data_IF_477451102613
#
_entry.id   IF_477451102613
#
_cell.length_a   1.000
_cell.length_b   1.000
_cell.length_c   1.000
_cell.angle_alpha   90.00
_cell.angle_beta   90.00
_cell.angle_gamma   90.00
#
_symmetry.space_group_name_H-M   'P 1'
#
loop_
_entity.id
_entity.type
_entity.pdbx_description
1 polymer ?
#
# COMPACT_ATOMS: atom_id res chain seq x y z
N UNK A 1 18.19 14.56 -20.45
CA UNK A 1 16.94 14.63 -19.61
C UNK A 1 17.49 16.20 -18.51
N UNK A 2 16.37 17.38 -19.35
CA UNK A 2 17.35 18.37 -19.03
C UNK A 2 16.27 18.31 -17.62
N UNK A 3 17.33 19.06 -16.83
CA UNK A 3 17.42 19.47 -14.85
C UNK A 3 16.07 20.47 -14.94
N UNK A 4 16.13 21.42 -16.20
CA UNK A 4 13.90 22.21 -15.75
C UNK A 4 13.42 21.65 -16.04
N UNK A 5 13.09 20.14 -16.71
CA UNK A 5 12.10 19.38 -16.79
C UNK A 5 11.69 18.65 -15.70
N UNK A 6 12.57 18.51 -14.80
CA UNK A 6 12.64 18.05 -13.47
C UNK A 6 12.15 19.26 -12.45
N UNK A 7 12.57 20.22 -12.29
CA UNK A 7 12.51 21.00 -11.62
C UNK A 7 10.84 22.08 -11.36
N UNK A 8 10.76 21.58 -13.03
CA UNK A 8 8.86 21.69 -13.28
C UNK A 8 8.11 20.47 -13.07
N UNK A 9 8.82 19.49 -12.88
CA UNK A 9 7.42 18.62 -12.46
C UNK A 9 7.77 18.35 -11.18
N UNK A 10 8.64 19.08 -10.23
CA UNK A 10 8.51 18.81 -8.90
C UNK A 10 7.77 19.60 -8.69
N UNK A 11 7.95 21.24 -8.80
CA UNK A 11 7.50 22.23 -8.53
C UNK A 11 5.80 21.70 -8.85
N UNK A 12 5.82 21.20 -10.04
CA UNK A 12 4.02 20.97 -10.24
C UNK A 12 2.93 19.75 -9.30
N UNK A 13 4.96 18.79 -8.80
CA UNK A 13 3.58 18.14 -7.34
C UNK A 13 3.68 18.35 -6.31
N UNK A 14 4.38 19.44 -5.84
CA UNK A 14 4.28 20.20 -4.40
C UNK A 14 3.18 21.21 -4.85
N UNK A 15 2.79 21.28 -5.81
CA UNK A 15 1.34 22.38 -6.13
C UNK A 15 0.23 21.48 -5.97
N UNK A 16 0.20 20.46 -6.50
CA UNK A 16 -0.83 19.59 -6.40
C UNK A 16 -0.62 19.03 -5.12
N UNK A 17 0.56 18.52 -3.80
CA UNK A 17 0.11 18.01 -2.72
C UNK A 17 -0.41 19.19 -2.40
N UNK A 18 0.09 20.70 -2.26
CA UNK A 18 -0.58 21.73 -1.56
C UNK A 18 -2.11 21.89 -1.65
N UNK A 19 -2.95 22.25 -3.16
CA UNK A 19 -3.97 21.75 -3.51
C UNK A 19 -5.10 20.76 -2.43
N UNK A 20 -4.30 19.55 -2.95
CA UNK A 20 -4.75 18.42 -1.67
C UNK A 20 -5.24 18.85 -0.52
N UNK A 21 -4.01 18.75 0.27
CA UNK A 21 -3.73 19.45 1.51
C UNK A 21 -5.38 20.53 1.81
N UNK A 22 -5.13 21.40 0.83
CA UNK A 22 -6.33 22.55 1.41
C UNK A 22 -7.97 22.00 1.60
N UNK A 23 -8.21 21.25 0.91
CA UNK A 23 -9.32 20.26 1.06
C UNK A 23 -9.17 19.09 2.34
N UNK A 24 -8.17 18.56 2.51
CA UNK A 24 -8.00 18.02 3.78
C UNK A 24 -7.98 19.20 5.27
N UNK A 25 -8.13 20.68 4.96
CA UNK A 25 -8.35 21.38 5.90
C UNK A 25 -9.74 21.10 6.67
N UNK A 26 -10.93 21.07 6.14
CA UNK A 26 -11.95 20.86 6.36
C UNK A 26 -12.55 20.03 6.99
N UNK A 27 -11.21 18.94 6.85
CA UNK A 27 -11.76 17.43 8.01
C UNK A 27 -10.33 16.88 8.98
N UNK A 28 -9.91 18.44 9.56
CA UNK A 28 -8.43 18.61 10.27
C UNK A 28 -8.51 17.46 11.64
N UNK A 29 -10.07 17.16 12.01
CA UNK A 29 -10.23 16.58 13.19
C UNK A 29 -10.42 15.05 12.71
N UNK A 30 -10.86 14.31 11.67
CA UNK A 30 -11.12 13.31 10.80
C UNK A 30 -10.12 12.66 10.89
N UNK A 31 -8.78 13.98 10.65
CA UNK A 31 -7.46 13.23 9.61
C UNK A 31 -6.69 12.67 10.47
N UNK A 32 -6.67 13.74 11.87
CA UNK A 32 -5.82 13.19 13.13
C UNK A 32 -6.33 11.99 14.36
N UNK A 33 -7.69 12.24 13.65
CA UNK A 33 -8.28 10.95 14.18
C UNK A 33 -7.89 9.63 14.33
N UNK A 34 -8.51 9.60 12.48
CA UNK A 34 -8.07 8.24 11.98
C UNK A 34 -7.03 7.50 12.38
N UNK A 35 -5.52 8.05 11.83
CA UNK A 35 -4.07 7.48 12.08
C UNK A 35 -4.21 7.46 13.82
N UNK A 36 -4.33 8.58 14.57
CA UNK A 36 -4.33 8.41 16.28
C UNK A 36 -4.85 6.74 16.65
N UNK A 37 -6.49 6.61 16.47
CA UNK A 37 -7.10 5.05 16.49
C UNK A 37 -6.31 4.03 15.75
N UNK A 38 -5.72 4.45 14.75
CA UNK A 38 -5.33 3.25 14.13
C UNK A 38 -3.62 2.94 14.61
N UNK A 39 -3.44 4.17 15.75
CA UNK A 39 -1.63 3.35 16.31
C UNK A 39 -1.96 3.30 17.43
N UNK A 40 -3.72 3.84 18.35
CA UNK A 40 -3.76 2.86 19.45
C UNK A 40 -4.33 1.60 19.06
N UNK A 41 -4.82 1.57 18.07
CA UNK A 41 -5.48 -0.44 17.90
C UNK A 41 -4.13 -1.27 17.98
N UNK A 42 -3.10 -0.79 17.30
CA UNK A 42 -1.85 -1.29 16.71
C UNK A 42 -1.21 -1.34 18.04
N UNK A 43 -1.59 -0.26 18.71
CA UNK A 43 -0.21 -0.85 20.34
C UNK A 43 -1.34 -1.62 21.48
N UNK A 44 -2.89 -2.05 21.21
CA UNK A 44 -2.86 -3.09 21.61
C UNK A 44 -2.78 -4.15 20.91
N UNK A 45 -2.80 -4.42 19.89
CA UNK A 45 -2.04 -5.73 19.29
C UNK A 45 -0.81 -6.02 19.83
N UNK A 46 0.25 -5.06 19.88
CA UNK A 46 1.62 -5.25 20.55
C UNK A 46 1.35 -5.76 21.85
N UNK A 47 0.64 -5.56 22.67
CA UNK A 47 0.50 -6.13 23.51
C UNK A 47 -0.48 -7.37 23.80
N UNK A 48 -0.98 -7.61 23.33
CA UNK A 48 -1.20 -9.50 23.43
C UNK A 48 -0.53 -10.30 22.88
N UNK A 49 1.12 -10.63 22.36
CA UNK A 49 2.16 -11.23 22.94
C UNK A 49 2.63 -11.53 24.11
N UNK A 50 2.56 -10.03 25.07
CA UNK A 50 3.14 -10.00 26.71
C UNK A 50 2.04 -10.53 27.29
N UNK A 51 0.46 -10.40 26.84
CA UNK A 51 -0.35 -11.47 28.24
C UNK A 51 0.17 -12.88 27.68
N UNK A 52 -0.06 -13.16 26.47
CA UNK A 52 0.27 -14.71 26.06
C UNK A 52 1.55 -15.20 26.89
N UNK A 53 2.56 -14.33 26.69
CA UNK A 53 3.92 -14.71 27.50
C UNK A 53 3.58 -14.74 29.27
N UNK A 54 3.03 -13.70 29.73
CA UNK A 54 2.20 -13.79 31.36
C UNK A 54 1.29 -15.04 31.33
N UNK A 55 0.45 -15.56 30.57
CA UNK A 55 -0.33 -16.77 30.58
C UNK A 55 0.45 -18.15 30.19
N UNK A 56 1.64 -18.10 29.85
CA UNK A 56 2.60 -19.32 29.45
C UNK A 56 3.67 -19.36 30.89
N UNK A 57 3.97 -18.17 31.36
CA UNK A 57 4.68 -18.44 32.39
C UNK A 57 4.48 -18.18 33.93
N UNK A 58 3.84 -17.53 34.31
CA UNK A 58 3.11 -17.54 35.08
C UNK A 58 1.51 -18.43 35.62
N UNK A 59 0.70 -18.43 34.42
CA UNK A 59 -0.56 -19.00 34.35
C UNK A 59 -0.47 -20.62 34.70
N UNK A 60 0.45 -21.06 33.56
CA UNK A 60 0.80 -22.36 33.10
C UNK A 60 1.44 -23.18 34.05
N UNK A 61 2.45 -22.24 33.90
CA UNK A 61 3.48 -22.96 34.97
C UNK A 61 3.35 -23.29 36.39
N UNK A 62 2.96 -22.10 36.83
CA UNK A 62 2.18 -22.24 38.48
C UNK A 62 1.08 -23.34 38.33
N UNK A 63 -0.08 -23.68 37.47
CA UNK A 63 -1.14 -23.97 36.95
C UNK A 63 -2.11 -23.77 37.93
N UNK A 64 -1.75 -22.42 38.10
CA UNK A 64 -2.70 -21.19 38.53
C UNK A 64 -4.28 -21.06 37.56
N UNK A 65 -5.33 -21.80 37.33
CA UNK A 65 -6.36 -21.77 36.56
C UNK A 65 -6.98 -20.10 36.72
N UNK A 66 -7.39 -19.74 38.63
CA UNK A 66 -7.88 -18.11 38.20
C UNK A 66 -7.14 -17.33 37.33
N UNK A 67 -5.74 -17.03 37.73
CA UNK A 67 -4.73 -16.50 36.45
C UNK A 67 -4.93 -16.59 35.30
N UNK A 68 -4.95 -17.42 34.79
CA UNK A 68 -5.24 -17.78 33.42
C UNK A 68 -6.32 -17.22 32.85
N UNK A 69 -7.51 -17.46 33.37
CA UNK A 69 -8.74 -17.30 33.33
C UNK A 69 -8.73 -15.21 33.68
N UNK A 70 -8.12 -15.32 34.61
CA UNK A 70 -8.48 -13.29 34.46
C UNK A 70 -7.62 -13.23 33.11
N UNK A 71 -6.45 -13.29 33.24
CA UNK A 71 -5.26 -13.57 31.81
C UNK A 71 -6.33 -13.18 30.29
N UNK A 72 -6.94 -14.47 30.21
CA UNK A 72 -7.87 -14.55 28.76
C UNK A 72 -9.20 -13.60 28.68
N UNK A 73 -9.68 -13.13 30.08
CA UNK A 73 -10.35 -11.81 29.84
C UNK A 73 -9.94 -10.66 29.11
N UNK A 74 -8.59 -10.06 29.65
CA UNK A 74 -7.77 -9.05 29.54
C UNK A 74 -7.52 -9.31 27.51
N UNK A 75 -7.10 -10.71 27.26
CA UNK A 75 -7.46 -10.56 25.62
C UNK A 75 -8.39 -10.43 25.49
N UNK A 76 -9.24 -10.77 25.98
CA UNK A 76 -10.74 -10.39 25.12
C UNK A 76 -10.98 -8.93 25.33
N UNK A 77 -11.07 -8.07 26.11
CA UNK A 77 -10.84 -6.80 26.44
C UNK A 77 -10.29 -5.83 25.53
N UNK A 78 -8.32 -6.36 25.50
CA UNK A 78 -8.08 -5.87 24.11
C UNK A 78 -8.44 -6.10 23.01
N UNK A 79 -8.77 -7.35 22.40
CA UNK A 79 -9.62 -7.52 21.03
C UNK A 79 -11.28 -6.47 21.18
N UNK A 80 -12.11 -6.59 22.21
CA UNK A 80 -13.00 -5.59 21.65
C UNK A 80 -12.39 -3.91 22.02
N UNK A 81 -11.35 -3.53 22.43
CA UNK A 81 -11.12 -2.15 22.20
C UNK A 81 -10.21 -2.01 21.38
N UNK A 82 -9.40 -2.84 20.85
CA UNK A 82 -9.07 -2.92 19.29
C UNK A 82 -9.95 -2.59 18.53
N UNK A 83 -10.84 -3.82 18.14
CA UNK A 83 -12.39 -3.57 17.66
C UNK A 83 -12.79 -2.15 17.61
N UNK A 84 -13.03 -1.67 18.59
CA UNK A 84 -13.49 -0.32 18.60
C UNK A 84 -13.12 0.71 17.95
N UNK A 85 -11.77 1.32 18.60
CA UNK A 85 -10.79 1.94 17.58
C UNK A 85 -10.46 1.46 16.15
N UNK A 86 -10.49 0.07 15.80
CA UNK A 86 -10.57 0.20 14.33
C UNK A 86 -11.56 0.54 13.65
N UNK A 87 -13.05 0.48 13.93
CA UNK A 87 -13.99 0.71 13.34
C UNK A 87 -14.17 2.39 13.39
N UNK A 88 -13.56 3.07 14.57
CA UNK A 88 -13.66 4.61 14.80
C UNK A 88 -12.61 5.09 13.81
N UNK A 89 -11.43 4.55 13.84
CA UNK A 89 -10.41 4.89 12.83
C UNK A 89 -10.69 5.01 11.42
N UNK A 90 -11.37 3.58 10.94
CA UNK A 90 -12.14 3.50 9.60
C UNK A 90 -13.15 4.58 9.59
N UNK A 91 -14.26 5.25 10.15
CA UNK A 91 -15.34 5.63 9.96
C UNK A 91 -14.24 7.32 9.56
N UNK A 92 -13.79 7.69 10.61
CA UNK A 92 -12.99 9.08 10.38
C UNK A 92 -12.60 8.92 9.26
N UNK A 93 -11.44 8.01 8.49
CA UNK A 93 -11.00 8.51 7.58
C UNK A 93 -11.74 8.19 6.42
N UNK A 94 -12.97 7.07 6.04
CA UNK A 94 -13.55 7.42 5.40
C UNK A 94 -14.82 8.78 5.10
N UNK A 95 -14.82 9.07 6.16
CA UNK A 95 -15.74 10.78 6.19
C UNK A 95 -14.55 11.17 5.93
N UNK A 96 -13.68 11.42 5.77
CA UNK A 96 -12.00 12.13 5.75
C UNK A 96 -12.39 12.08 3.89
N UNK A 97 -11.94 11.06 3.73
CA UNK A 97 -11.54 10.87 2.34
C UNK A 97 -13.02 11.03 1.64
N UNK A 98 -14.25 10.64 2.38
CA UNK A 98 -15.09 11.17 1.07
C UNK A 98 -15.76 12.71 1.18
N UNK A 99 -15.27 13.37 1.87
CA UNK A 99 -15.47 14.79 1.80
C UNK A 99 -14.43 15.70 0.97
N UNK A 100 -13.29 14.81 1.25
CA UNK A 100 -12.10 15.13 -0.08
C UNK A 100 -12.32 15.24 -1.44
N UNK A 101 -13.08 14.23 -1.74
CA UNK A 101 -13.88 13.63 -2.79
C UNK A 101 -14.70 14.32 -3.05
N UNK A 102 -15.69 15.09 -2.29
CA UNK A 102 -16.87 15.59 -2.59
C UNK A 102 -15.95 16.98 -2.36
N UNK A 103 -15.81 17.72 -2.11
CA UNK A 103 -14.59 19.17 -2.18
C UNK A 103 -14.27 19.37 -3.73
N UNK A 104 -13.12 18.17 -3.72
CA UNK A 104 -12.94 18.05 -5.14
C UNK A 104 -13.63 18.18 -6.44
N UNK A 105 -14.60 17.72 -6.43
CA UNK A 105 -15.92 17.44 -7.08
C UNK A 105 -17.11 18.77 -7.40
N UNK A 106 -17.29 19.32 -6.61
CA UNK A 106 -17.31 20.87 -6.24
C UNK A 106 -16.71 21.42 -7.15
N UNK A 107 -15.24 21.46 -6.44
CA UNK A 107 -14.73 22.71 -7.03
C UNK A 107 -13.95 22.85 -9.01
N UNK A 108 -13.96 21.10 -9.08
CA UNK A 108 -13.89 20.83 -10.53
C UNK A 108 -15.19 21.08 -11.39
N UNK A 109 -16.13 20.86 -10.87
CA UNK A 109 -17.77 20.66 -11.07
C UNK A 109 -17.80 22.81 -11.50
N UNK A 110 -17.33 23.35 -10.82
CA UNK A 110 -17.50 24.64 -10.45
C UNK A 110 -16.20 25.74 -11.73
N UNK A 111 -15.24 24.69 -11.55
CA UNK A 111 -14.07 25.62 -12.82
C UNK A 111 -14.85 24.93 -14.53
N UNK A 112 -15.19 24.13 -14.37
CA UNK A 112 -16.00 23.21 -15.66
C UNK A 112 -16.65 24.73 -16.58
N UNK A 113 -17.92 25.03 -15.40
CA UNK A 113 -18.68 25.71 -15.61
C UNK A 113 -18.72 26.83 -16.00
N UNK A 114 -16.96 27.47 -15.82
CA UNK A 114 -16.46 28.65 -16.36
C UNK A 114 -15.34 28.72 -17.44
N UNK A 115 -15.56 27.31 -18.04
CA UNK A 115 -14.71 27.20 -19.42
C UNK A 115 -15.55 27.64 -20.42
N UNK A 116 -14.38 28.45 -21.27
CA UNK A 116 -15.17 28.68 -23.11
C UNK A 116 -15.04 27.24 -23.55
N UNK A 117 -16.47 27.65 -24.46
CA UNK A 117 -16.59 26.40 -25.45
C UNK A 117 -15.33 26.09 -26.00
N UNK A 118 -14.59 26.70 -26.88
CA UNK A 118 -13.13 26.41 -26.78
C UNK A 118 -12.26 25.11 -26.25
N UNK A 119 -12.09 25.80 -24.88
CA UNK A 119 -11.59 24.64 -23.52
C UNK A 119 -12.40 22.93 -23.89
N UNK A 120 -13.34 23.66 -23.93
CA UNK A 120 -14.39 22.23 -23.74
C UNK A 120 -14.38 21.40 -24.96
N UNK A 121 -13.75 21.70 -25.92
CA UNK A 121 -13.96 21.43 -27.40
C UNK A 121 -12.19 20.67 -27.16
N UNK A 122 -11.62 21.65 -27.25
CA UNK A 122 -10.22 20.73 -26.49
C UNK A 122 -10.26 19.66 -25.45
N UNK A 123 -10.54 19.76 -24.91
CA UNK A 123 -10.46 18.83 -23.07
C UNK A 123 -11.61 17.80 -23.90
N UNK A 124 -12.64 17.58 -24.19
CA UNK A 124 -13.83 16.94 -24.67
C UNK A 124 -14.88 16.50 -23.28
N UNK A 125 -15.47 16.15 -23.31
CA UNK A 125 -16.74 15.79 -22.56
C UNK A 125 -16.51 14.68 -22.11
N UNK A 126 -15.60 13.67 -22.63
CA UNK A 126 -16.08 12.54 -22.09
C UNK A 126 -14.19 12.00 -21.03
N UNK A 127 -12.94 13.42 -21.06
CA UNK A 127 -12.39 13.62 -20.68
C UNK A 127 -12.63 14.17 -19.10
N UNK A 128 -13.75 14.81 -19.46
CA UNK A 128 -14.17 15.68 -18.14
C UNK A 128 -15.05 14.91 -17.40
N UNK A 129 -15.29 14.00 -17.81
CA UNK A 129 -16.28 12.78 -17.30
C UNK A 129 -15.56 11.60 -16.43
N UNK A 130 -14.53 11.58 -17.35
CA UNK A 130 -13.18 10.22 -16.29
C UNK A 130 -12.52 11.22 -15.40
N UNK A 131 -12.87 12.50 -15.48
CA UNK A 131 -12.30 13.52 -14.32
C UNK A 131 -12.76 13.58 -13.25
N UNK A 132 -14.26 13.75 -13.48
CA UNK A 132 -15.04 13.82 -12.45
C UNK A 132 -15.77 12.95 -11.52
N UNK A 133 -15.44 11.39 -12.21
CA UNK A 133 -15.53 10.15 -11.60
C UNK A 133 -14.20 9.20 -11.62
N UNK A 134 -13.86 8.78 -12.23
CA UNK A 134 -12.72 7.74 -12.18
C UNK A 134 -11.30 8.40 -11.20
N UNK A 135 -10.79 9.70 -11.68
CA UNK A 135 -9.76 10.04 -10.91
C UNK A 135 -9.73 10.45 -9.76
N UNK A 136 -11.43 11.07 -9.70
CA UNK A 136 -11.49 11.43 -7.86
C UNK A 136 -11.98 10.57 -7.35
N UNK A 137 -12.42 9.58 -7.67
CA UNK A 137 -12.26 8.20 -7.06
C UNK A 137 -11.06 7.69 -6.71
N UNK A 138 -10.54 7.86 -7.19
CA UNK A 138 -8.88 7.22 -7.41
C UNK A 138 -8.47 8.08 -6.37
N UNK A 139 -8.60 9.42 -6.42
CA UNK A 139 -7.72 10.73 -5.34
C UNK A 139 -8.86 10.25 -4.31
N UNK A 140 -9.89 9.90 -3.87
CA UNK A 140 -10.56 9.37 -2.44
C UNK A 140 -9.89 7.99 -1.72
N UNK A 141 -10.01 7.27 -2.60
CA UNK A 141 -9.53 5.99 -2.31
C UNK A 141 -7.76 6.00 -1.47
N UNK A 142 -7.13 6.72 -2.66
CA UNK A 142 -5.64 7.15 -1.64
C UNK A 142 -5.59 7.90 -0.47
N UNK A 143 -6.25 8.62 -0.22
CA UNK A 143 -6.43 9.85 0.75
C UNK A 143 -7.19 8.20 2.03
N UNK A 144 -7.86 7.60 1.65
CA UNK A 144 -8.69 7.18 2.63
C UNK A 144 -7.47 5.84 2.71
N UNK A 145 -6.61 5.23 2.17
CA UNK A 145 -5.60 4.28 2.07
C UNK A 145 -4.40 4.77 2.78
N UNK A 146 -4.00 6.45 2.71
CA UNK A 146 -2.82 6.80 3.52
C UNK A 146 -3.56 6.51 4.88
N UNK A 147 -4.92 7.57 5.04
CA UNK A 147 -5.15 7.72 6.68
C UNK A 147 -5.33 6.15 7.39
N UNK A 148 -5.73 5.33 7.23
CA UNK A 148 -5.62 4.21 7.63
C UNK A 148 -4.42 3.07 7.47
N UNK A 149 -3.60 3.16 6.66
CA UNK A 149 -2.46 2.19 6.36
C UNK A 149 -0.74 3.05 6.55
N UNK A 150 -1.24 4.45 5.88
CA UNK A 150 0.35 4.61 5.90
C UNK A 150 1.32 4.67 7.43
N UNK A 151 0.61 5.04 8.15
CA UNK A 151 1.34 5.66 9.67
C UNK A 151 1.10 4.52 10.61
N UNK A 152 0.18 3.25 10.11
CA UNK A 152 0.15 1.71 10.89
C UNK A 152 1.62 1.62 10.87
N UNK A 153 1.66 1.08 9.27
CA UNK A 153 2.55 -0.12 8.83
C UNK A 153 4.39 0.76 9.76
N UNK A 154 4.34 1.29 9.60
CA UNK A 154 6.13 1.96 10.35
C UNK A 154 5.59 1.64 11.98
N UNK A 155 4.76 2.34 12.87
CA UNK A 155 4.21 2.41 14.05
C UNK A 155 4.32 0.87 14.05
N UNK A 156 3.63 -0.47 13.51
CA UNK A 156 3.83 -1.52 14.31
C UNK A 156 5.44 -2.18 14.06
N UNK A 157 6.09 -1.60 13.15
CA UNK A 157 7.27 -2.24 12.69
C UNK A 157 8.52 -1.89 14.17
N UNK A 158 8.09 -0.36 14.25
CA UNK A 158 9.28 0.28 15.51
C UNK A 158 8.52 0.20 16.55
N UNK A 159 7.32 -0.59 16.51
CA UNK A 159 6.90 -0.31 18.05
C UNK A 159 7.31 -2.04 18.62
N UNK A 160 7.52 -3.66 17.48
CA UNK A 160 7.56 -4.45 17.65
C UNK A 160 8.82 -4.55 18.01
N UNK A 161 9.92 -3.79 17.56
CA UNK A 161 11.04 -3.31 17.60
C UNK A 161 11.97 -3.50 19.40
N UNK A 162 11.10 -1.97 19.50
CA UNK A 162 11.12 -1.69 20.82
C UNK A 162 10.76 -2.61 22.15
N UNK A 163 9.48 -3.08 21.59
CA UNK A 163 9.05 -4.41 22.34
C UNK A 163 10.00 -5.57 22.62
N UNK A 164 10.56 -5.57 21.48
CA UNK A 164 11.93 -6.96 21.31
C UNK A 164 12.68 -6.62 22.37
N UNK A 165 13.55 -5.15 22.12
CA UNK A 165 14.42 -5.05 22.88
C UNK A 165 13.71 -4.84 24.50
N UNK A 166 12.46 -4.96 24.84
CA UNK A 166 11.87 -5.03 26.06
C UNK A 166 12.30 -6.57 26.92
N UNK A 167 12.17 -7.29 26.32
CA UNK A 167 12.17 -8.75 26.39
C UNK A 167 13.55 -9.19 26.66
N UNK A 168 14.04 -9.50 25.62
CA UNK A 168 16.20 -9.81 25.41
C UNK A 168 16.52 -8.63 24.20
N UNK A 169 17.47 -8.15 24.44
CA UNK A 169 18.24 -7.25 23.94
C UNK A 169 19.45 -8.10 22.88
N UNK A 170 19.49 -9.21 23.25
CA UNK A 170 20.21 -9.99 22.15
C UNK A 170 19.43 -10.48 20.91
N UNK A 171 18.22 -11.10 21.75
CA UNK A 171 17.29 -11.46 20.64
C UNK A 171 16.40 -10.56 19.57
N UNK A 172 16.60 -9.36 20.08
CA UNK A 172 15.68 -8.20 19.02
C UNK A 172 17.00 -7.44 17.96
N UNK A 173 18.26 -7.86 18.55
CA UNK A 173 19.17 -7.89 17.54
C UNK A 173 19.40 -8.41 16.36
N UNK A 174 18.30 -9.37 16.21
CA UNK A 174 17.98 -9.78 15.11
C UNK A 174 16.95 -9.24 14.06
N UNK A 175 16.21 -8.73 14.75
CA UNK A 175 15.33 -7.82 14.20
C UNK A 175 15.81 -6.48 13.50
N UNK A 176 17.04 -5.91 13.90
CA UNK A 176 17.86 -4.99 13.55
C UNK A 176 18.58 -5.28 12.16
N UNK A 177 19.16 -6.42 11.88
CA UNK A 177 19.69 -7.19 10.43
C UNK A 177 18.39 -7.47 9.88
N UNK A 178 17.18 -8.15 10.39
CA UNK A 178 16.35 -8.20 9.36
C UNK A 178 15.48 -7.43 8.83
N UNK A 179 15.09 -6.42 9.21
CA UNK A 179 14.48 -5.44 8.73
C UNK A 179 15.29 -4.31 7.64
N UNK A 180 16.35 -4.34 7.59
CA UNK A 180 17.07 -3.20 7.08
C UNK A 180 17.69 -4.49 5.30
N UNK A 181 17.30 -5.72 5.82
CA UNK A 181 17.77 -6.52 5.01
C UNK A 181 16.35 -6.60 4.25
N UNK A 182 15.58 -6.99 4.66
CA UNK A 182 14.14 -7.35 3.92
C UNK A 182 13.68 -5.49 3.02
N UNK A 183 14.17 -4.48 4.15
CA UNK A 183 13.49 -3.46 3.40
C UNK A 183 14.67 -2.59 1.64
N UNK A 184 15.96 -3.73 2.05
CA UNK A 184 16.70 -3.90 1.02
C UNK A 184 16.32 -4.44 -0.65
N UNK A 185 15.89 -5.64 -0.35
CA UNK A 185 15.47 -6.62 -1.01
C UNK A 185 14.26 -5.86 -1.65
N UNK A 186 13.30 -5.49 -0.72
CA UNK A 186 11.83 -4.99 -1.35
C UNK A 186 12.00 -3.75 -1.94
N UNK A 187 12.73 -2.84 -1.69
CA UNK A 187 12.82 -1.56 -2.22
C UNK A 187 13.76 -1.45 -3.27
N UNK A 188 14.92 -2.99 -3.57
CA UNK A 188 15.57 -2.72 -5.01
C UNK A 188 15.18 -3.32 -6.01
N UNK A 189 14.01 -4.08 -5.03
CA UNK A 189 12.82 -4.73 -6.76
C UNK A 189 11.96 -4.35 -7.12
N UNK A 190 11.24 -3.50 -6.19
CA UNK A 190 10.59 -2.47 -6.33
C UNK A 190 11.15 -1.35 -7.51
N UNK A 191 12.37 -0.67 -7.21
CA UNK A 191 13.57 0.38 -8.09
C UNK A 191 13.30 -0.20 -9.48
N UNK A 192 13.40 -1.46 -9.48
CA UNK A 192 13.79 -2.33 -10.75
C UNK A 192 12.94 -2.53 -11.46
N UNK A 193 11.85 -2.67 -11.14
CA UNK A 193 10.33 -3.13 -11.61
C UNK A 193 9.68 -1.79 -12.10
N UNK A 194 9.75 -0.77 -11.39
CA UNK A 194 8.94 0.47 -11.15
C UNK A 194 9.20 1.25 -13.12
N UNK A 195 10.14 0.81 -13.19
CA UNK A 195 10.48 1.23 -14.84
C UNK A 195 9.82 0.23 -15.68
N UNK A 196 10.33 -0.88 -15.19
CA UNK A 196 9.29 -2.10 -16.61
C UNK A 196 7.92 -1.70 -16.23
N UNK A 197 7.44 -1.94 -15.70
CA UNK A 197 5.66 -1.93 -15.48
C UNK A 197 5.42 -0.25 -16.26
N UNK A 198 6.20 0.17 -16.38
CA UNK A 198 5.66 1.53 -17.43
C UNK A 198 6.02 1.45 -18.80
N UNK A 199 7.07 0.60 -18.91
CA UNK A 199 7.12 -0.05 -20.47
C UNK A 199 6.02 -1.24 -21.06
N UNK A 200 5.72 -1.94 -20.01
CA UNK A 200 4.92 -2.71 -20.28
C UNK A 200 3.52 -2.23 -20.67
N UNK A 201 3.01 -0.88 -19.85
CA UNK A 201 1.86 0.08 -20.53
C UNK A 201 1.98 0.89 -21.34
N UNK A 202 3.40 1.38 -21.80
CA UNK A 202 3.13 2.04 -22.68
C UNK A 202 3.13 0.50 -24.25
N UNK A 203 3.41 -0.87 -24.02
CA UNK A 203 3.48 -1.83 -24.88
C UNK A 203 1.89 -1.98 -25.15
N UNK A 204 1.33 -2.30 -23.65
CA UNK A 204 -0.48 -2.32 -24.00
C UNK A 204 -0.94 -0.94 -24.37
N UNK A 205 -0.63 0.17 -24.53
CA UNK A 205 -1.34 0.84 -25.18
C UNK A 205 -1.36 1.00 -26.83
N UNK A 206 0.36 0.24 -27.42
CA UNK A 206 -0.06 -0.02 -28.82
C UNK A 206 -0.78 -1.49 -29.39
N UNK A 207 -1.17 -2.09 -28.34
CA UNK A 207 -2.26 -3.59 -28.49
C UNK A 207 -3.42 -2.80 -28.61
N UNK A 208 -3.58 -1.95 -27.86
CA UNK A 208 -5.08 -1.25 -27.92
C UNK A 208 -5.19 -0.08 -29.09
N UNK A 209 -4.40 0.30 -29.54
CA UNK A 209 -3.93 1.49 -30.50
C UNK A 209 -4.51 -0.02 -31.79
N UNK A 210 -3.54 -0.53 -32.05
CA UNK A 210 -3.99 -1.65 -32.68
C UNK A 210 -5.48 -2.44 -33.15
N UNK A 211 -5.71 -2.36 -31.83
CA UNK A 211 -7.28 -3.23 -31.56
C UNK A 211 -8.49 -1.87 -32.14
N UNK A 212 -7.92 -0.84 -31.46
CA UNK A 212 -8.57 0.37 -31.79
C UNK A 212 -8.92 0.67 -33.86
N UNK A 213 -7.64 0.95 -34.32
CA UNK A 213 -7.65 0.86 -35.63
C UNK A 213 -8.08 -0.02 -36.36
N UNK A 214 -8.02 -1.52 -35.66
CA UNK A 214 -8.93 -2.49 -36.30
C UNK A 214 -10.06 -2.54 -36.50
N UNK A 215 -10.89 -2.24 -35.65
CA UNK A 215 -12.38 -1.97 -35.11
C UNK A 215 -12.94 -0.73 -36.10
N UNK A 216 -12.37 0.22 -35.92
CA UNK A 216 -13.05 1.49 -36.58
C UNK A 216 -12.43 1.29 -38.20
N UNK A 217 -11.43 0.88 -38.23
CA UNK A 217 -11.23 0.39 -40.00
C UNK A 217 -11.56 -0.90 -40.62
N UNK A 218 -12.26 -1.41 -40.00
CA UNK A 218 -12.84 -3.00 -40.26
C UNK A 218 -13.34 -3.28 -41.59
N UNK A 219 -14.32 -2.03 -42.43
CA UNK A 219 -14.42 -2.02 -43.90
C UNK A 219 -13.56 -2.09 -44.83
N UNK A 220 -12.52 -0.89 -44.39
CA UNK A 220 -11.61 -0.42 -45.29
C UNK A 220 -10.39 -1.52 -45.35
N UNK A 221 -10.18 -2.26 -43.94
CA UNK A 221 -9.21 -3.75 -43.95
C UNK A 221 -9.90 -5.00 -44.92
N UNK A 222 -11.17 -5.26 -45.05
CA UNK A 222 -11.58 -5.84 -45.37
C UNK A 222 -11.83 -5.61 -47.30
N UNK A 223 -11.97 -4.21 -47.58
CA UNK A 223 -12.21 -3.90 -48.86
C UNK A 223 -10.70 -4.37 -49.70
N UNK A 224 -9.50 -3.96 -48.73
CA UNK A 224 -8.32 -3.91 -49.42
C UNK A 224 -7.72 -5.52 -49.34
N UNK A 225 -8.52 -6.53 -48.71
CA UNK A 225 -8.29 -7.68 -48.20
C UNK A 225 -6.96 -7.81 -47.32
N UNK A 226 -6.62 -6.94 -46.37
CA UNK A 226 -5.58 -6.75 -45.46
C UNK A 226 -5.95 -7.35 -43.84
N UNK A 227 -6.74 -8.20 -43.97
CA UNK A 227 -6.95 -8.64 -42.50
C UNK A 227 -5.57 -9.69 -42.19
N UNK A 228 -5.16 -10.11 -43.12
CA UNK A 228 -3.39 -11.59 -42.66
C UNK A 228 -2.50 -10.52 -42.34
N UNK A 229 -2.48 -9.06 -42.78
CA UNK A 229 -1.24 -8.27 -42.46
C UNK A 229 -1.42 -7.53 -41.39
N UNK A 230 -2.73 -7.13 -40.82
CA UNK A 230 -3.43 -6.40 -39.61
C UNK A 230 -3.47 -7.40 -38.42
N UNK A 231 -3.29 -8.85 -38.36
CA UNK A 231 -3.43 -10.02 -37.38
C UNK A 231 -2.05 -10.39 -36.99
N UNK A 232 -1.01 -10.35 -38.34
CA UNK A 232 0.25 -10.25 -37.98
C UNK A 232 1.31 -8.91 -37.17
N UNK A 233 0.39 -7.90 -37.17
CA UNK A 233 0.99 -6.51 -36.68
C UNK A 233 0.49 -6.94 -35.14
N UNK A 234 -1.18 -7.09 -35.08
CA UNK A 234 -1.47 -7.24 -33.86
C UNK A 234 -0.65 -8.63 -33.15
N UNK A 235 -0.26 -9.95 -33.52
CA UNK A 235 0.13 -10.61 -33.15
C UNK A 235 1.71 -10.32 -32.57
N UNK A 236 2.49 -9.37 -33.00
CA UNK A 236 3.60 -8.81 -33.02
C UNK A 236 3.71 -7.91 -31.98
N UNK A 237 2.66 -7.34 -31.86
CA UNK A 237 2.15 -6.05 -30.73
C UNK A 237 2.78 -6.94 -29.77
N UNK A 238 1.34 -7.77 -29.50
CA UNK A 238 0.60 -8.90 -28.66
C UNK A 238 2.07 -9.56 -28.08
N UNK A 239 2.74 -10.52 -28.68
CA UNK A 239 4.17 -10.81 -28.39
C UNK A 239 4.87 -9.94 -27.50
N UNK A 240 5.23 -8.47 -28.17
CA UNK A 240 6.23 -7.61 -27.46
C UNK A 240 5.80 -7.80 -26.13
N UNK A 241 4.09 -7.13 -26.01
CA UNK A 241 3.66 -7.15 -24.64
C UNK A 241 4.02 -8.03 -23.41
N UNK A 242 3.83 -9.13 -24.17
CA UNK A 242 3.60 -10.68 -23.19
C UNK A 242 5.15 -10.97 -23.28
N UNK A 243 6.34 -10.93 -23.53
CA UNK A 243 7.37 -10.78 -23.27
C UNK A 243 7.62 -10.39 -22.43
N UNK A 244 7.62 -8.57 -22.39
CA UNK A 244 8.29 -7.59 -21.44
C UNK A 244 6.56 -7.83 -19.79
N UNK A 245 5.42 -8.67 -20.20
CA UNK A 245 5.02 -8.67 -19.14
C UNK A 245 5.53 -9.95 -18.09
N UNK A 246 5.77 -11.19 -18.87
CA UNK A 246 6.62 -12.51 -18.45
C UNK A 246 7.89 -11.77 -17.78
N UNK A 247 8.98 -10.81 -18.34
CA UNK A 247 9.89 -10.54 -17.97
C UNK A 247 9.83 -9.58 -16.50
N UNK A 248 8.94 -8.84 -16.52
CA UNK A 248 8.65 -8.38 -15.26
C UNK A 248 7.81 -9.00 -14.27
N UNK A 249 6.78 -10.27 -14.71
CA UNK A 249 6.48 -11.32 -13.88
C UNK A 249 7.73 -11.89 -13.34
N UNK A 250 9.08 -12.22 -13.75
CA UNK A 250 9.77 -13.07 -13.11
C UNK A 250 10.83 -12.45 -12.03
N UNK A 251 11.02 -10.96 -12.45
CA UNK A 251 11.30 -10.10 -11.22
C UNK A 251 10.70 -9.71 -9.92
N UNK A 252 9.77 -9.81 -10.19
CA UNK A 252 8.67 -9.69 -9.00
C UNK A 252 8.01 -10.56 -8.64
N UNK A 253 8.16 -11.77 -9.29
CA UNK A 253 7.72 -12.84 -8.43
C UNK A 253 8.94 -13.58 -7.46
N UNK A 254 10.44 -13.05 -7.83
CA UNK A 254 11.24 -13.38 -6.71
C UNK A 254 11.19 -12.05 -5.44
N UNK A 255 10.22 -12.08 -5.50
CA UNK A 255 10.00 -10.98 -4.19
C UNK A 255 9.46 -11.94 -3.06
N UNK A 256 8.72 -12.89 -3.23
CA UNK A 256 8.00 -13.65 -2.16
C UNK A 256 8.83 -14.66 -1.68
N UNK A 257 9.78 -15.39 -3.07
CA UNK A 257 10.74 -16.23 -2.29
C UNK A 257 12.09 -15.53 -1.39
N UNK A 258 12.44 -14.99 -1.87
CA UNK A 258 13.49 -14.23 -1.09
C UNK A 258 13.12 -13.32 0.18
N UNK A 259 12.22 -12.80 0.15
CA UNK A 259 11.25 -12.32 1.44
C UNK A 259 10.79 -13.36 2.91
N UNK A 260 10.70 -14.97 1.91
CA UNK A 260 10.22 -15.87 2.55
C UNK A 260 11.60 -16.39 3.26
N UNK A 261 13.07 -16.47 2.23
CA UNK A 261 14.24 -16.60 3.02
C UNK A 261 14.98 -16.02 4.12
N UNK A 262 14.83 -14.47 4.14
CA UNK A 262 14.99 -13.70 5.25
C UNK A 262 14.69 -14.22 6.59
N UNK A 263 12.30 -14.18 6.20
CA UNK A 263 11.97 -14.19 7.39
C UNK A 263 12.09 -15.76 7.85
N UNK A 264 12.12 -17.10 7.43
CA UNK A 264 12.53 -18.04 8.03
C UNK A 264 13.58 -17.91 8.39
N UNK A 265 14.68 -17.31 8.01
CA UNK A 265 16.10 -17.37 8.52
C UNK A 265 16.33 -16.60 9.74
N UNK A 266 15.52 -15.15 10.04
CA UNK A 266 15.23 -14.53 11.05
C UNK A 266 14.54 -15.70 12.12
N UNK A 267 13.81 -16.15 11.73
CA UNK A 267 12.99 -17.53 12.94
C UNK A 267 14.20 -17.95 13.61
N UNK A 268 14.51 -18.73 12.48
CA UNK A 268 15.39 -19.46 12.73
C UNK A 268 16.47 -19.27 13.47
N UNK A 269 16.98 -18.16 13.28
CA UNK A 269 18.44 -17.21 14.41
C UNK A 269 17.57 -17.08 15.42
N UNK A 270 16.20 -16.45 15.56
CA UNK A 270 15.52 -16.32 16.80
C UNK A 270 15.06 -17.25 17.50
N UNK A 271 14.99 -18.39 17.26
CA UNK A 271 14.58 -19.75 17.94
C UNK A 271 16.05 -20.42 18.62
N UNK A 272 17.06 -20.10 17.57
CA UNK A 272 18.71 -20.67 18.39
C UNK A 272 18.82 -19.49 19.35
N UNK A 273 18.71 -18.51 18.98
CA UNK A 273 19.56 -17.61 20.40
C UNK A 273 18.42 -17.54 21.41
N UNK A 274 17.29 -17.50 21.39
CA UNK A 274 16.12 -17.63 22.22
C UNK A 274 16.25 -19.16 22.94
N UNK A 275 16.77 -20.02 22.32
CA UNK A 275 16.86 -21.55 23.00
C UNK A 275 18.69 -21.44 24.07
N UNK A 276 18.98 -21.06 23.21
CA UNK A 276 20.33 -20.20 24.15
C UNK A 276 20.46 -20.04 25.31
N UNK A 277 19.62 -18.72 25.22
CA UNK A 277 19.12 -17.77 26.13
C UNK A 277 18.41 -18.30 27.55
N UNK A 278 17.56 -19.28 27.13
CA UNK A 278 16.73 -20.46 27.62
C UNK A 278 17.63 -21.47 28.63
N UNK A 279 18.35 -21.83 28.12
CA UNK A 279 19.54 -23.05 28.27
C UNK A 279 20.64 -22.34 29.28
N UNK A 280 20.95 -20.92 29.50
CA UNK A 280 21.72 -20.46 30.17
C UNK A 280 20.95 -19.57 31.56
N UNK A 281 19.77 -19.34 31.61
CA UNK A 281 18.64 -19.05 32.13
C UNK A 281 18.34 -17.28 32.40
N UNK A 282 18.91 -17.05 31.39
CA UNK A 282 18.83 -15.61 30.96
C UNK A 282 16.73 -15.21 30.78
N UNK A 283 16.36 -16.32 30.24
CA UNK A 283 14.97 -15.97 29.34
C UNK A 283 14.27 -16.93 30.20
N UNK A 284 13.01 -17.02 30.11
CA UNK A 284 11.71 -18.05 30.78
C UNK A 284 11.39 -18.72 29.30
N UNK A 285 10.54 -19.52 29.16
CA UNK A 285 10.32 -20.79 27.83
C UNK A 285 9.69 -19.40 27.35
#
# INVERSE_FOLDING_TARGET
FDRLSLIKIRERKEHIMKTLLAYLKDYKKESILAPLFKMLEASFELFVPLVMAAIIDVGIANQDKPYIVKMCFVLIALGIIGLVCSITAQYFAAKAATGVGTGIRHGLFEHIQKFTFTEMDQLGTSTLITRMTSDINQIQSGVNLVLRLFLRSPFIVFGAMIMAFTVDVKAALVFVVTIPLLSLIVFGIMLVTMPMYKKVQADLDQVLLATRENLTGARVIRAFNKEEDETKRFENANQILTDAQKYVGRISGMMNPLTYIIVNGAIIALIYVGAVRVDIGDLTQ
#
